data_IF_068684683141
#
_entry.id   IF_068684683141
#
_cell.length_a   1.000
_cell.length_b   1.000
_cell.length_c   1.000
_cell.angle_alpha   90.00
_cell.angle_beta   90.00
_cell.angle_gamma   90.00
#
_symmetry.space_group_name_H-M   'P 1'
#
loop_
_entity.id
_entity.type
_entity.pdbx_description
1 polymer ?
#
# COMPACT_ATOMS: atom_id res chain seq x y z
N UNK A 1 0.73 12.97 2.05
CA UNK A 1 0.44 12.18 1.39
C UNK A 1 0.55 11.24 2.33
N UNK A 2 -0.56 10.35 2.57
CA UNK A 2 -0.58 8.86 3.16
C UNK A 2 -0.85 7.91 2.08
N UNK A 3 -0.67 6.27 2.68
CA UNK A 3 -1.08 5.18 1.34
C UNK A 3 -1.66 4.24 2.38
N UNK A 4 -2.77 3.76 2.44
CA UNK A 4 -3.67 2.41 2.80
C UNK A 4 -3.92 1.39 2.11
N UNK A 5 -3.47 0.62 2.51
CA UNK A 5 -3.51 -0.74 2.25
C UNK A 5 -4.86 -1.54 2.74
N UNK A 6 -5.16 -1.12 3.75
CA UNK A 6 -6.32 -1.78 4.73
C UNK A 6 -8.10 -1.38 4.58
N UNK A 7 -7.78 0.11 4.14
CA UNK A 7 -9.23 0.52 4.33
C UNK A 7 -9.62 0.57 5.52
N UNK A 8 -11.22 0.66 6.00
CA UNK A 8 -12.11 0.82 6.87
C UNK A 8 -11.88 2.20 7.99
N UNK A 9 -11.13 1.94 9.55
CA UNK A 9 -10.70 2.49 10.57
C UNK A 9 -9.28 3.15 10.22
N UNK A 10 -8.51 2.32 9.09
CA UNK A 10 -7.39 2.67 8.92
C UNK A 10 -7.25 4.15 8.16
N UNK A 11 -7.97 3.70 7.06
CA UNK A 11 -8.30 5.24 6.23
C UNK A 11 -8.79 6.71 6.72
N UNK A 12 -9.24 6.43 8.30
CA UNK A 12 -10.01 7.22 8.88
C UNK A 12 -9.11 7.61 10.00
N UNK A 13 -8.16 6.97 10.01
CA UNK A 13 -6.53 7.18 11.09
C UNK A 13 -5.99 8.10 10.24
N UNK A 14 -5.57 7.81 8.96
CA UNK A 14 -4.70 8.13 8.08
C UNK A 14 -4.95 9.66 7.93
N UNK A 15 -6.70 9.21 7.63
CA UNK A 15 -6.68 11.41 7.05
C UNK A 15 -6.81 12.02 8.29
N UNK A 16 -6.88 11.57 9.78
CA UNK A 16 -6.73 12.47 10.91
C UNK A 16 -5.60 12.93 11.16
N UNK A 17 -4.59 12.55 10.44
CA UNK A 17 -3.24 12.96 11.04
C UNK A 17 -2.39 13.79 10.59
N UNK A 18 -3.24 13.67 8.58
CA UNK A 18 -2.90 14.49 7.78
C UNK A 18 -2.80 16.06 7.97
N UNK A 19 -2.13 17.00 7.61
CA UNK A 19 -2.30 18.31 7.26
C UNK A 19 -3.73 18.34 6.18
N UNK A 20 -3.72 19.78 6.05
CA UNK A 20 -4.84 20.60 5.15
C UNK A 20 -4.23 20.11 4.13
N UNK A 21 -5.38 19.78 3.33
CA UNK A 21 -5.17 19.50 1.91
C UNK A 21 -4.16 18.35 1.50
N UNK A 22 -4.49 17.23 2.38
CA UNK A 22 -4.08 16.15 2.56
C UNK A 22 -4.18 15.05 1.41
N UNK A 23 -3.72 13.96 1.30
CA UNK A 23 -4.27 13.18 0.06
C UNK A 23 -4.10 11.55 0.83
N UNK A 24 -5.09 11.09 1.16
CA UNK A 24 -5.30 9.13 1.44
C UNK A 24 -5.23 8.50 -0.20
N UNK A 25 -4.35 8.24 -0.43
CA UNK A 25 -4.29 6.59 -1.30
C UNK A 25 -3.99 5.10 -0.81
N UNK A 26 -5.67 5.09 -1.30
CA UNK A 26 -6.22 3.65 -1.03
C UNK A 26 -5.42 2.71 -2.00
N UNK A 27 -4.84 1.48 -1.62
CA UNK A 27 -4.45 0.71 -3.15
C UNK A 27 -4.74 -0.82 -2.22
N UNK A 28 -5.44 -0.83 -1.58
CA UNK A 28 -5.93 -2.13 -0.64
C UNK A 28 -7.43 -2.27 -0.42
N UNK A 29 -7.45 -3.44 0.66
CA UNK A 29 -9.16 -3.40 0.90
C UNK A 29 -9.42 -4.67 2.12
N UNK A 30 -7.37 -4.53 2.76
CA UNK A 30 -7.53 -6.14 3.75
C UNK A 30 -8.52 -6.05 4.97
N UNK A 31 -8.82 -5.31 4.72
CA UNK A 31 -10.10 -5.22 6.42
C UNK A 31 -11.59 -5.74 5.64
N UNK A 32 -11.88 -5.23 4.48
CA UNK A 32 -13.08 -6.01 4.15
C UNK A 32 -14.11 -4.66 4.01
N UNK A 33 -13.57 -3.44 4.57
CA UNK A 33 -14.60 -2.63 5.14
C UNK A 33 -14.37 -1.54 4.50
N UNK A 34 -15.51 -0.66 3.83
CA UNK A 34 -15.43 0.72 3.15
C UNK A 34 -14.61 1.70 3.68
N UNK A 35 -13.39 2.82 3.13
CA UNK A 35 -12.90 3.38 3.50
C UNK A 35 -13.77 4.23 3.93
N UNK A 36 -13.49 5.00 5.49
CA UNK A 36 -13.55 5.82 6.30
C UNK A 36 -12.93 7.62 6.64
N UNK A 37 -14.23 8.85 6.21
CA UNK A 37 -13.38 9.60 6.15
C UNK A 37 -14.49 10.54 6.99
N UNK A 38 -14.24 11.22 8.05
CA UNK A 38 -15.51 12.31 8.52
C UNK A 38 -15.82 13.59 7.81
N UNK A 39 -16.93 14.25 7.92
CA UNK A 39 -16.97 15.05 6.94
C UNK A 39 -16.35 16.45 7.51
N UNK A 40 -15.32 16.45 8.76
CA UNK A 40 -14.94 17.45 9.17
C UNK A 40 -13.72 17.37 8.20
N UNK A 41 -13.39 16.21 7.97
CA UNK A 41 -11.98 15.76 7.32
C UNK A 41 -12.29 16.06 6.06
N UNK A 42 -12.66 16.03 5.44
CA UNK A 42 -13.37 16.05 3.79
C UNK A 42 -13.97 18.21 3.42
N UNK A 43 -14.81 18.42 4.13
CA UNK A 43 -14.63 20.20 4.02
C UNK A 43 -14.05 20.81 5.01
N UNK A 44 -13.61 20.78 5.96
CA UNK A 44 -13.16 21.89 6.52
C UNK A 44 -11.17 21.51 6.52
N UNK A 45 -10.81 20.47 6.67
CA UNK A 45 -9.36 19.81 6.39
C UNK A 45 -9.23 19.55 4.94
N UNK A 46 -9.94 19.45 4.25
CA UNK A 46 -9.57 19.43 2.69
C UNK A 46 -9.32 18.31 2.09
N UNK A 47 -9.44 17.04 2.69
CA UNK A 47 -8.86 15.29 2.61
C UNK A 47 -9.26 15.12 1.78
N UNK A 48 -8.50 14.51 0.69
CA UNK A 48 -9.07 13.80 -0.91
C UNK A 48 -8.65 12.50 -0.25
N UNK A 49 -9.45 11.69 -0.78
CA UNK A 49 -9.45 9.85 -0.67
C UNK A 49 -9.43 9.67 -2.11
N UNK A 50 -8.18 8.90 -2.76
CA UNK A 50 -8.06 8.65 -3.77
C UNK A 50 -7.73 7.23 -3.85
N UNK A 51 -7.47 6.17 -5.02
CA UNK A 51 -7.14 5.22 -5.19
C UNK A 51 -6.22 5.06 -5.93
N UNK A 52 -5.70 4.11 -5.75
CA UNK A 52 -4.54 3.53 -7.14
C UNK A 52 -4.62 1.67 -6.95
N UNK A 53 -5.06 1.83 -8.39
CA UNK A 53 -4.52 0.17 -9.00
C UNK A 53 -3.45 -0.46 -9.96
N UNK A 54 -2.55 -0.91 -9.18
CA UNK A 54 -1.40 -1.62 -9.95
C UNK A 54 -1.79 -2.37 -11.04
N UNK A 55 -2.44 -3.25 -11.04
CA UNK A 55 -3.42 -3.71 -12.08
C UNK A 55 -2.90 -3.30 -13.82
N UNK A 56 -3.85 -1.89 -13.24
CA UNK A 56 -4.61 -1.12 -14.40
C UNK A 56 -2.87 -0.07 -15.12
N UNK A 57 -2.83 0.50 -14.00
CA UNK A 57 -1.34 1.27 -13.91
C UNK A 57 -0.14 0.20 -14.77
N UNK A 58 0.17 -0.87 -14.66
CA UNK A 58 0.79 -1.53 -15.27
C UNK A 58 0.17 -2.12 -16.93
N UNK A 59 -1.19 -2.26 -16.86
CA UNK A 59 -1.89 -2.49 -17.89
C UNK A 59 -1.65 -1.30 -18.80
N UNK A 60 -1.82 -0.46 -18.44
CA UNK A 60 -1.46 0.79 -19.53
C UNK A 60 -0.53 1.28 -19.98
N UNK A 61 1.04 0.63 -19.51
CA UNK A 61 2.26 0.98 -19.42
C UNK A 61 2.66 0.15 -20.95
N UNK A 62 3.74 0.34 -21.55
CA UNK A 62 4.50 0.07 -22.98
C UNK A 62 5.42 -1.00 -22.04
N UNK A 63 5.83 -2.08 -23.03
CA UNK A 63 6.65 -2.80 -22.53
C UNK A 63 8.13 -2.19 -21.85
N UNK A 64 8.42 -0.96 -23.28
CA UNK A 64 9.67 -0.41 -22.50
C UNK A 64 9.58 0.59 -21.47
N UNK A 65 8.32 1.51 -20.90
CA UNK A 65 8.27 1.82 -20.12
C UNK A 65 7.66 0.90 -18.25
N UNK A 66 7.83 -0.46 -18.51
CA UNK A 66 7.91 -1.27 -17.64
C UNK A 66 9.17 -1.97 -17.34
N UNK A 67 9.81 -2.12 -18.51
CA UNK A 67 11.48 -2.46 -18.62
C UNK A 67 12.26 -1.67 -17.77
N UNK A 68 11.64 -0.34 -17.82
CA UNK A 68 12.50 0.93 -17.06
C UNK A 68 12.14 0.73 -15.90
N UNK A 69 10.97 0.78 -16.01
CA UNK A 69 10.54 0.71 -14.34
C UNK A 69 11.43 -0.82 -13.29
N UNK A 70 10.87 -1.31 -13.97
CA UNK A 70 11.96 -2.64 -13.25
C UNK A 70 13.10 -2.26 -13.13
N UNK A 71 14.12 -1.78 -14.21
CA UNK A 71 16.08 -1.64 -14.28
C UNK A 71 15.99 -0.59 -13.10
N UNK A 72 14.72 0.57 -12.42
CA UNK A 72 15.43 1.30 -11.96
C UNK A 72 15.19 0.49 -10.35
N UNK A 73 13.92 0.02 -9.69
CA UNK A 73 14.09 -1.29 -8.76
C UNK A 73 14.74 -1.85 -8.57
N UNK A 74 15.19 -2.38 -9.44
CA UNK A 74 16.29 -3.33 -8.96
C UNK A 74 17.64 -3.02 -9.25
N UNK A 75 17.77 -1.76 -9.54
CA UNK A 75 18.91 -1.13 -8.92
C UNK A 75 18.52 -0.12 -7.05
N UNK A 76 17.53 0.00 -7.43
CA UNK A 76 17.21 0.76 -5.75
C UNK A 76 17.66 -1.11 -4.60
N UNK A 77 17.31 -1.82 -4.89
CA UNK A 77 17.06 -2.76 -4.61
C UNK A 77 18.56 -3.58 -3.86
N UNK A 78 19.32 -3.47 -5.49
CA UNK A 78 20.67 -4.04 -5.20
C UNK A 78 22.12 -2.97 -4.78
N UNK A 79 21.23 -1.79 -4.04
CA UNK A 79 21.83 -0.91 -3.59
C UNK A 79 21.69 -0.28 -2.15
N UNK A 80 20.56 -1.39 -2.03
CA UNK A 80 20.02 -1.63 -0.22
C UNK A 80 19.38 -0.24 -0.05
N UNK A 81 19.00 0.66 -1.28
CA UNK A 81 18.16 1.88 -1.10
C UNK A 81 16.50 1.50 -0.83
N UNK A 82 16.13 0.12 -1.21
CA UNK A 82 14.60 -0.35 -0.75
C UNK A 82 15.15 -1.85 -0.61
N UNK A 83 14.74 -2.32 0.99
CA UNK A 83 14.95 -2.99 1.60
C UNK A 83 13.54 -4.09 2.37
N UNK A 84 13.24 -4.85 2.24
CA UNK A 84 12.74 -5.88 3.32
C UNK A 84 13.21 -6.50 4.08
N UNK A 85 13.05 -6.25 5.01
CA UNK A 85 13.40 -7.25 6.00
C UNK A 85 13.09 -8.78 5.97
N UNK A 86 13.98 -9.92 6.29
CA UNK A 86 13.06 -11.27 5.94
C UNK A 86 13.61 -11.52 7.48
N UNK A 87 12.01 -12.06 8.03
CA UNK A 87 12.35 -12.48 9.87
C UNK A 87 12.48 -13.72 9.53
N UNK A 88 11.88 -14.87 8.52
CA UNK A 88 12.40 -16.58 9.03
C UNK A 88 12.16 -16.67 7.38
N UNK A 89 12.96 -17.65 7.23
CA UNK A 89 13.12 -18.49 6.45
C UNK A 89 12.13 -20.02 6.48
N UNK A 90 11.09 -20.40 5.39
CA UNK A 90 10.78 -21.70 5.35
C UNK A 90 10.98 -22.77 4.33
N UNK A 91 10.94 -23.82 5.17
CA UNK A 91 11.01 -24.91 4.01
C UNK A 91 9.62 -25.19 2.94
N UNK A 92 9.42 -25.34 2.13
CA UNK A 92 7.89 -26.01 1.63
C UNK A 92 7.26 -26.81 2.01
N UNK A 93 7.61 -27.76 2.98
CA UNK A 93 7.17 -28.22 3.83
C UNK A 93 6.38 -27.51 4.66
N UNK A 94 6.65 -26.37 5.32
CA UNK A 94 6.51 -25.87 6.40
C UNK A 94 5.19 -24.74 5.71
N UNK A 95 5.01 -24.92 4.96
CA UNK A 95 3.85 -23.89 4.17
C UNK A 95 2.99 -23.48 5.11
N UNK A 96 1.97 -24.42 6.12
CA UNK A 96 0.98 -24.29 6.55
C UNK A 96 1.71 -23.19 8.00
N UNK A 97 2.66 -23.32 8.20
CA UNK A 97 3.02 -22.58 9.34
C UNK A 97 3.32 -20.82 9.18
N UNK A 98 4.21 -21.08 8.06
CA UNK A 98 4.65 -19.81 6.84
C UNK A 98 3.10 -18.90 6.80
N UNK A 99 2.17 -19.97 6.80
CA UNK A 99 1.12 -18.68 6.09
C UNK A 99 0.29 -18.33 7.18
N UNK A 100 -0.12 -18.78 8.50
CA UNK A 100 0.00 -18.31 9.86
C UNK A 100 0.93 -17.42 10.57
N UNK A 101 1.76 -17.27 10.01
CA UNK A 101 2.81 -16.26 10.29
C UNK A 101 2.30 -15.25 9.70
N UNK A 102 1.94 -14.98 8.34
CA UNK A 102 1.81 -14.37 7.46
C UNK A 102 0.40 -13.51 7.92
N UNK A 103 -0.56 -14.33 8.42
CA UNK A 103 -2.10 -13.87 8.85
C UNK A 103 -1.70 -12.75 9.96
N UNK A 104 -1.02 -13.16 10.78
CA UNK A 104 -0.91 -12.63 12.19
C UNK A 104 -0.29 -11.36 12.53
N UNK A 105 0.48 -11.26 11.10
CA UNK A 105 1.56 -10.25 10.85
C UNK A 105 0.54 -8.82 9.57
N UNK A 106 -0.43 -9.57 9.23
CA UNK A 106 -1.82 -8.56 8.32
C UNK A 106 -2.43 -7.43 9.05
#
# INVERSE_FOLDING_TARGET
MAIDAVAGKATLSLGGILNEEGTVVNYGLLSGEPCQLTADMVVFKGITLTGFWLAKTLGGMTAEAKQQLYSELESLIASGTISTPVEVTYHLGQLEEALRLSLIHI
#
